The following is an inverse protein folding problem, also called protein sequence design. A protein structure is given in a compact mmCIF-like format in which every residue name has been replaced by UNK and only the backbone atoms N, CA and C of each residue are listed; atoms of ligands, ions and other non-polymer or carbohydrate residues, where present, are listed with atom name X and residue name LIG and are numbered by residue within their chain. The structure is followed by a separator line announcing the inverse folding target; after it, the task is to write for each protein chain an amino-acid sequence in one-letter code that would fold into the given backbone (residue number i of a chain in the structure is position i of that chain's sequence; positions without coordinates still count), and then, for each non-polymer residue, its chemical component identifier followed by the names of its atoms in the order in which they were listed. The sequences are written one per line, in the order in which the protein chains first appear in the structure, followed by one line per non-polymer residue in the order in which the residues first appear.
data_IF_770569825243
#
_entry.id   IF_770569825243
#
_cell.length_a   1.000
_cell.length_b   1.000
_cell.length_c   1.000
_cell.angle_alpha   90.00
_cell.angle_beta   90.00
_cell.angle_gamma   90.00
#
_symmetry.space_group_name_H-M   'P 1'
#
loop_
_entity.id
_entity.type
_entity.pdbx_description
1 polymer ?
#
# COMPACT_ATOMS: atom_id res chain seq x y z
N UNK A 1 -23.27 1.84 -9.62
CA UNK A 1 -22.09 1.37 -8.58
C UNK A 1 -23.40 0.46 -7.72
N UNK A 2 -23.08 0.51 -6.36
CA UNK A 2 -23.49 -0.29 -5.31
C UNK A 2 -24.13 -1.77 -5.73
N UNK A 3 -25.35 -1.53 -6.02
CA UNK A 3 -26.28 -3.01 -5.65
C UNK A 3 -26.07 -3.85 -7.03
N UNK A 4 -25.40 -2.90 -8.45
CA UNK A 4 -25.42 -3.08 -9.50
C UNK A 4 -23.78 -4.05 -9.48
N UNK A 5 -22.85 -3.51 -9.22
CA UNK A 5 -21.78 -4.07 -9.15
C UNK A 5 -20.87 -4.85 -8.19
N UNK A 6 -21.84 -4.84 -6.67
CA UNK A 6 -21.55 -5.68 -5.57
C UNK A 6 -21.20 -7.46 -5.88
N UNK A 7 -22.07 -7.79 -6.93
CA UNK A 7 -22.28 -8.83 -7.40
C UNK A 7 -20.79 -9.67 -8.09
N UNK A 8 -19.85 -8.77 -8.37
CA UNK A 8 -18.60 -8.93 -9.18
C UNK A 8 -17.83 -9.03 -8.00
N UNK A 9 -17.66 -8.59 -6.64
CA UNK A 9 -17.02 -9.11 -5.75
C UNK A 9 -17.11 -9.88 -5.06
N UNK A 10 -18.62 -10.60 -4.37
CA UNK A 10 -19.27 -11.32 -3.64
C UNK A 10 -20.07 -12.60 -4.08
N UNK A 11 -20.43 -12.58 -5.63
CA UNK A 11 -21.48 -13.56 -5.87
C UNK A 11 -20.70 -15.01 -6.88
N UNK A 12 -20.05 -15.82 -5.86
CA UNK A 12 -19.97 -16.69 -5.84
C UNK A 12 -20.71 -17.71 -6.75
N UNK A 13 -21.64 -17.87 -7.05
CA UNK A 13 -22.59 -18.51 -8.09
C UNK A 13 -22.56 -17.73 -9.70
N UNK A 14 -22.48 -16.30 -9.69
CA UNK A 14 -22.36 -15.58 -11.02
C UNK A 14 -21.13 -15.61 -11.53
N UNK A 15 -19.79 -15.34 -10.78
CA UNK A 15 -18.66 -15.47 -10.80
C UNK A 15 -17.45 -16.50 -10.59
N UNK A 16 -17.66 -17.65 -10.51
CA UNK A 16 -17.51 -19.01 -10.16
C UNK A 16 -17.70 -19.90 -10.76
N UNK A 17 -17.09 -20.98 -11.13
CA UNK A 17 -17.47 -22.15 -11.89
C UNK A 17 -17.74 -23.24 -10.98
N UNK A 18 -17.54 -23.41 -9.71
CA UNK A 18 -17.87 -24.47 -8.99
C UNK A 18 -18.90 -23.55 -7.72
N UNK A 19 -19.18 -22.16 -7.85
CA UNK A 19 -19.88 -21.37 -6.53
C UNK A 19 -19.32 -21.35 -5.53
N UNK A 20 -17.95 -22.16 -5.15
CA UNK A 20 -17.54 -21.45 -3.62
C UNK A 20 -16.34 -20.46 -4.05
N UNK A 21 -15.72 -19.87 -4.59
CA UNK A 21 -15.08 -18.78 -4.79
C UNK A 21 -15.19 -17.59 -5.07
N UNK A 22 -15.07 -15.98 -4.34
CA UNK A 22 -15.39 -15.00 -5.12
C UNK A 22 -13.94 -14.22 -4.92
N UNK A 23 -14.15 -12.67 -5.69
CA UNK A 23 -12.83 -12.24 -5.01
C UNK A 23 -12.75 -11.35 -3.90
N UNK A 24 -14.62 -11.34 -3.19
CA UNK A 24 -14.55 -11.46 -1.27
C UNK A 24 -13.49 -12.45 -0.63
N UNK A 25 -13.46 -13.70 -1.26
CA UNK A 25 -12.97 -14.75 -0.40
C UNK A 25 -11.90 -14.23 0.00
N UNK A 26 -10.53 -13.85 -0.76
CA UNK A 26 -9.80 -13.20 -0.38
C UNK A 26 -9.18 -11.48 0.06
N UNK A 27 -10.38 -10.64 -0.67
CA UNK A 27 -10.18 -9.83 -0.43
C UNK A 27 -11.77 -9.35 0.42
N UNK A 28 -11.69 -10.03 1.91
CA UNK A 28 -12.87 -10.21 3.16
C UNK A 28 -13.49 -8.47 3.07
N UNK A 29 -14.64 -8.40 2.59
CA UNK A 29 -15.35 -6.67 2.79
C UNK A 29 -14.03 -6.05 2.31
N UNK A 30 -13.60 -6.32 1.14
CA UNK A 30 -13.35 -5.37 0.47
C UNK A 30 -11.23 -5.22 0.58
N UNK A 31 -11.08 -5.51 1.96
CA UNK A 31 -9.80 -5.92 2.69
C UNK A 31 -8.95 -6.78 2.21
N UNK A 32 -8.25 -7.83 3.21
CA UNK A 32 -7.88 -8.66 2.85
C UNK A 32 -7.82 -9.70 3.67
N UNK A 33 -7.25 -11.21 3.19
CA UNK A 33 -7.35 -12.10 4.23
C UNK A 33 -6.29 -12.76 4.78
N UNK A 34 -5.52 -11.45 4.67
CA UNK A 34 -4.06 -11.42 5.42
C UNK A 34 -3.08 -12.81 5.55
N UNK A 35 -3.14 -13.27 4.23
CA UNK A 35 -2.39 -14.56 3.58
C UNK A 35 -1.65 -13.82 2.53
N UNK A 36 -0.65 -14.62 2.47
CA UNK A 36 0.59 -14.54 1.57
C UNK A 36 -0.01 -15.75 0.15
N UNK A 37 -0.29 -15.57 -1.19
CA UNK A 37 -0.37 -16.59 -2.40
C UNK A 37 0.51 -16.80 -3.73
N UNK A 38 1.22 -17.70 -3.82
CA UNK A 38 1.62 -18.06 -4.74
C UNK A 38 0.66 -18.52 -6.10
N UNK A 39 0.23 -16.98 -6.78
CA UNK A 39 -0.87 -16.94 -7.90
C UNK A 39 0.07 -16.93 -9.08
N UNK A 40 1.35 -17.06 -9.63
CA UNK A 40 1.64 -17.20 -10.48
C UNK A 40 1.63 -18.08 -11.53
N UNK A 41 1.60 -17.62 -13.17
CA UNK A 41 1.30 -18.75 -13.76
C UNK A 41 2.41 -19.00 -14.89
N UNK A 42 2.98 -20.25 -14.42
CA UNK A 42 4.20 -21.01 -15.09
C UNK A 42 3.96 -21.17 -16.48
N UNK A 43 2.71 -21.04 -17.06
CA UNK A 43 2.78 -21.17 -18.60
C UNK A 43 2.87 -19.77 -19.30
N UNK A 44 2.35 -18.46 -18.34
CA UNK A 44 2.46 -17.22 -18.87
C UNK A 44 4.04 -16.87 -19.51
N UNK A 45 3.28 -15.61 -20.44
CA UNK A 45 4.42 -15.14 -21.02
C UNK A 45 4.98 -13.47 -20.41
N UNK A 46 6.12 -13.28 -20.48
CA UNK A 46 6.70 -12.05 -20.01
C UNK A 46 5.73 -11.19 -20.80
N UNK A 47 5.36 -10.14 -19.73
CA UNK A 47 4.72 -9.28 -19.74
C UNK A 47 5.60 -7.44 -19.87
N UNK A 48 5.92 -6.46 -20.85
CA UNK A 48 6.96 -5.56 -21.32
C UNK A 48 6.27 -4.78 -20.39
N UNK A 49 7.58 -4.12 -19.50
CA UNK A 49 7.62 -2.81 -18.79
C UNK A 49 7.51 -1.78 -20.25
N UNK A 50 6.58 -0.96 -20.10
CA UNK A 50 6.76 -0.41 -20.76
C UNK A 50 6.80 1.61 -20.13
N UNK A 51 7.38 2.54 -20.77
CA UNK A 51 7.61 3.55 -19.90
C UNK A 51 6.93 4.54 -20.36
N UNK A 52 6.01 4.57 -21.26
CA UNK A 52 4.93 5.08 -21.66
C UNK A 52 3.42 4.97 -20.76
N UNK A 53 3.76 3.85 -20.04
CA UNK A 53 2.34 3.31 -19.03
C UNK A 53 2.85 2.73 -17.73
N UNK A 54 4.38 3.24 -17.19
CA UNK A 54 4.48 3.25 -16.17
C UNK A 54 5.58 3.52 -15.99
N UNK A 55 5.55 4.43 -14.60
CA UNK A 55 6.07 5.58 -14.09
C UNK A 55 7.55 5.14 -13.25
N UNK A 56 8.55 4.98 -14.17
CA UNK A 56 9.58 3.96 -13.60
C UNK A 56 10.85 5.23 -12.89
N UNK A 57 10.22 6.13 -12.80
CA UNK A 57 11.26 6.81 -11.70
C UNK A 57 10.30 8.37 -10.40
N UNK A 58 9.44 8.35 -11.29
CA UNK A 58 8.19 9.67 -10.64
C UNK A 58 8.93 10.58 -10.78
N UNK A 59 9.10 12.07 -10.03
CA UNK A 59 9.77 12.82 -10.30
C UNK A 59 11.06 12.70 -10.00
N UNK A 60 11.91 12.17 -9.78
CA UNK A 60 13.08 11.51 -9.30
C UNK A 60 14.25 10.10 -9.54
N UNK A 61 15.02 11.08 -10.64
CA UNK A 61 16.11 10.87 -11.43
C UNK A 61 17.10 9.77 -10.61
N UNK A 62 17.26 9.47 -9.63
CA UNK A 62 17.78 8.49 -8.80
C UNK A 62 17.04 7.82 -8.50
N UNK A 63 15.57 7.21 -8.81
CA UNK A 63 14.55 6.49 -8.43
C UNK A 63 14.68 5.45 -10.05
N UNK A 64 15.00 5.96 -10.86
CA UNK A 64 14.90 5.26 -12.02
C UNK A 64 16.50 4.12 -12.35
N UNK A 65 16.01 3.16 -11.85
CA UNK A 65 17.08 1.91 -11.54
C UNK A 65 16.54 0.76 -12.53
N UNK A 66 17.61 -0.06 -12.78
CA UNK A 66 17.35 -1.04 -13.85
C UNK A 66 16.39 -2.24 -13.67
N UNK A 67 15.19 -1.36 -14.35
CA UNK A 67 13.85 -2.33 -14.67
C UNK A 67 14.02 -3.04 -15.52
N UNK A 68 12.96 -4.34 -15.53
CA UNK A 68 12.99 -5.51 -16.38
C UNK A 68 11.51 -5.71 -16.58
N UNK A 69 11.02 -6.33 -17.84
CA UNK A 69 9.53 -6.92 -17.92
C UNK A 69 9.34 -7.54 -16.68
N UNK A 70 8.31 -7.83 -16.31
CA UNK A 70 7.55 -8.71 -15.44
C UNK A 70 7.02 -10.49 -16.14
N UNK A 71 7.95 -10.87 -15.25
CA UNK A 71 8.11 -12.25 -14.99
C UNK A 71 6.54 -12.72 -14.41
N UNK A 72 5.95 -13.89 -15.56
CA UNK A 72 4.49 -14.47 -15.15
C UNK A 72 4.33 -15.32 -13.75
N UNK A 73 5.79 -16.11 -13.32
CA UNK A 73 5.54 -15.98 -11.86
C UNK A 73 5.98 -14.68 -11.28
N UNK A 74 5.05 -15.02 -10.09
CA UNK A 74 5.53 -13.47 -8.86
C UNK A 74 6.03 -14.00 -7.23
N UNK A 75 6.07 -15.45 -7.00
CA UNK A 75 5.99 -15.58 -5.75
C UNK A 75 4.80 -15.30 -4.69
N UNK A 76 5.59 -15.35 -3.66
CA UNK A 76 3.81 -15.13 -2.64
C UNK A 76 4.07 -13.76 -2.67
N UNK A 77 2.83 -13.28 -2.76
CA UNK A 77 2.38 -11.93 -2.32
C UNK A 77 0.81 -12.00 -1.35
N UNK A 78 0.73 -10.77 -0.68
CA UNK A 78 0.41 -10.60 0.46
C UNK A 78 -1.38 -9.79 -0.50
N UNK A 79 -2.54 -10.58 -0.16
CA UNK A 79 -3.75 -9.78 -0.75
C UNK A 79 -4.23 -8.28 -0.51
N UNK A 80 -3.66 -7.23 -1.30
CA UNK A 80 -3.86 -5.86 -0.86
C UNK A 80 -5.54 -5.58 -0.71
N UNK A 81 -5.51 -4.80 -0.43
CA UNK A 81 -7.49 -4.34 0.20
C UNK A 81 -7.43 -3.23 -1.38
N UNK A 82 -8.88 -3.47 -1.19
CA UNK A 82 -9.62 -2.95 -2.46
C UNK A 82 -10.21 -1.54 -1.90
N UNK A 83 -10.20 -1.40 -0.89
CA UNK A 83 -10.35 -0.31 -0.61
C UNK A 83 -9.93 1.19 -1.28
N UNK A 84 -10.06 1.93 -1.88
CA UNK A 84 -9.79 3.35 -2.38
C UNK A 84 -8.82 2.78 -3.84
N UNK A 85 -8.90 2.30 -4.64
CA UNK A 85 -8.12 1.39 -5.67
C UNK A 85 -8.42 1.93 -6.72
N UNK A 86 -9.21 2.69 -7.34
CA UNK A 86 -9.60 3.13 -8.14
C UNK A 86 -9.20 4.69 -7.83
N UNK A 87 -8.46 4.94 -9.53
CA UNK A 87 -7.32 6.14 -9.37
C UNK A 87 -5.80 5.91 -8.92
N UNK A 88 -5.90 4.82 -8.32
CA UNK A 88 -4.33 4.30 -7.42
C UNK A 88 -3.41 3.34 -8.49
N UNK A 89 -3.71 3.35 -9.69
CA UNK A 89 -3.29 2.39 -10.46
C UNK A 89 -1.65 3.14 -10.91
N UNK A 90 -0.68 2.05 -11.34
CA UNK A 90 -0.92 0.50 -11.72
C UNK A 90 -1.84 -0.21 -10.63
N UNK A 91 -2.56 -1.30 -10.55
CA UNK A 91 -2.50 -2.23 -9.64
C UNK A 91 -1.45 -3.92 -9.71
N UNK A 92 -2.23 -4.05 -8.59
CA UNK A 92 -1.04 -5.65 -7.97
C UNK A 92 0.36 -4.59 -7.45
N UNK A 93 1.18 -5.67 -6.71
CA UNK A 93 2.01 -5.08 -5.98
C UNK A 93 3.23 -5.04 -6.96
N UNK A 94 3.46 -5.47 -7.99
CA UNK A 94 4.45 -5.02 -8.77
C UNK A 94 3.98 -3.68 -9.98
N UNK A 95 2.59 -3.31 -9.80
CA UNK A 95 2.46 -2.58 -10.63
C UNK A 95 2.41 -3.29 -12.10
N UNK A 96 2.15 -4.84 -12.05
CA UNK A 96 1.47 -5.29 -14.00
C UNK A 96 0.50 -5.17 -14.07
N UNK A 97 -0.34 -4.27 -13.08
CA UNK A 97 -2.33 -4.34 -14.08
C UNK A 97 -2.05 -2.67 -13.88
N UNK A 98 -2.46 -2.81 -15.29
CA UNK A 98 -2.77 -0.87 -15.48
C UNK A 98 -3.67 -0.85 -14.95
N UNK A 99 -4.89 -1.30 -15.26
CA UNK A 99 -6.44 -0.62 -13.80
C UNK A 99 -7.05 -2.07 -13.90
N UNK A 100 -8.43 -2.48 -13.50
CA UNK A 100 -9.14 -3.18 -12.42
C UNK A 100 -9.13 -4.16 -14.15
N UNK A 101 -9.81 -3.90 -15.19
CA UNK A 101 -9.53 -4.45 -16.11
C UNK A 101 -8.44 -5.70 -16.42
N UNK A 102 -7.42 -5.29 -16.37
CA UNK A 102 -6.62 -6.66 -16.66
C UNK A 102 -6.77 -7.69 -15.31
N UNK A 103 -7.79 -7.16 -14.70
CA UNK A 103 -8.06 -8.79 -13.49
C UNK A 103 -9.07 -9.17 -13.66
N UNK A 104 -10.30 -9.05 -14.93
CA UNK A 104 -10.27 -9.97 -15.53
C UNK A 104 -10.21 -11.40 -15.87
N UNK A 105 -9.27 -11.90 -16.22
CA UNK A 105 -8.81 -13.33 -16.84
C UNK A 105 -8.52 -14.16 -15.58
N UNK A 106 -9.38 -13.23 -14.49
CA UNK A 106 -9.22 -14.12 -12.91
C UNK A 106 -10.36 -14.76 -12.87
N UNK A 107 -11.26 -13.85 -12.95
CA UNK A 107 -12.73 -15.07 -13.17
C UNK A 107 -12.51 -16.36 -13.86
N UNK A 108 -11.75 -16.39 -15.06
CA UNK A 108 -12.02 -17.93 -15.62
C UNK A 108 -10.91 -18.66 -14.91
N UNK A 109 -9.69 -17.70 -15.19
CA UNK A 109 -8.72 -18.57 -14.66
C UNK A 109 -8.35 -19.22 -13.15
N UNK A 110 -8.71 -17.74 -12.45
CA UNK A 110 -8.77 -18.65 -11.12
C UNK A 110 -9.83 -18.52 -10.31
N UNK A 111 -10.99 -18.50 -10.64
CA UNK A 111 -12.19 -18.56 -9.98
C UNK A 111 -13.19 -19.81 -10.62
N UNK A 112 -13.07 -20.21 -11.81
CA UNK A 112 -13.03 -21.15 -12.82
C UNK A 112 -14.46 -20.63 -13.98
N UNK A 113 -15.27 -19.58 -14.02
CA UNK A 113 -15.71 -19.01 -14.36
C UNK A 113 -16.24 -19.79 -16.07
N UNK A 114 -17.32 -19.66 -16.73
CA UNK A 114 -17.14 -20.03 -17.82
C UNK A 114 -16.53 -18.91 -18.90
N UNK A 115 -16.77 -17.53 -18.21
CA UNK A 115 -16.44 -16.42 -19.07
C UNK A 115 -15.81 -15.58 -18.14
N UNK A 116 -15.31 -14.34 -19.48
CA UNK A 116 -14.68 -13.53 -18.52
C UNK A 116 -16.18 -12.16 -18.33
N UNK A 117 -15.82 -11.77 -17.78
CA UNK A 117 -16.68 -10.17 -17.74
C UNK A 117 -16.86 -9.35 -19.11
N UNK A 118 -18.21 -9.00 -19.22
CA UNK A 118 -18.20 -8.19 -20.52
C UNK A 118 -17.33 -6.66 -20.31
N UNK A 119 -17.45 -5.63 -21.56
CA UNK A 119 -16.72 -3.93 -20.58
C UNK A 119 -17.69 -3.71 -19.83
N UNK A 120 -18.89 -4.00 -20.27
CA UNK A 120 -20.27 -3.00 -19.07
C UNK A 120 -20.48 -4.13 -17.71
N UNK A 121 -19.95 -5.16 -18.14
CA UNK A 121 -19.57 -6.29 -16.39
C UNK A 121 -18.82 -5.68 -15.60
N UNK A 122 -17.44 -5.37 -16.27
CA UNK A 122 -16.11 -4.73 -15.75
C UNK A 122 -16.01 -3.26 -15.61
N UNK A 123 -17.06 -2.20 -16.12
CA UNK A 123 -17.38 -0.91 -15.76
C UNK A 123 -18.43 -0.63 -14.53
N UNK A 124 -19.14 -2.34 -13.65
CA UNK A 124 -20.19 -2.08 -13.06
C UNK A 124 -18.91 -2.61 -12.24
N UNK A 125 -18.23 -3.20 -12.14
CA UNK A 125 -17.11 -3.74 -10.63
C UNK A 125 -16.11 -2.46 -10.61
N UNK A 126 -15.69 -2.08 -11.54
CA UNK A 126 -14.74 -0.52 -11.21
C UNK A 126 -16.03 0.51 -10.23
N UNK A 127 -16.66 0.80 -10.92
CA UNK A 127 -17.93 1.58 -10.55
C UNK A 127 -18.45 1.25 -9.37
N UNK A 128 -18.41 -0.10 -8.61
CA UNK A 128 -19.02 -0.69 -7.49
C UNK A 128 -17.34 -0.45 -6.36
N UNK A 129 -16.18 -0.96 -7.00
CA UNK A 129 -14.83 -0.75 -6.06
C UNK A 129 -14.42 0.75 -5.60
N UNK A 130 -14.87 1.88 -6.73
CA UNK A 130 -14.84 3.13 -6.64
C UNK A 130 -15.31 3.46 -5.29
N UNK A 131 -16.66 2.79 -5.00
CA UNK A 131 -17.36 3.20 -3.86
C UNK A 131 -16.56 3.05 -2.21
N UNK A 132 -15.38 2.27 -2.57
CA UNK A 132 -15.17 1.40 -1.34
C UNK A 132 -14.15 2.74 -0.66
N UNK A 133 -14.55 3.44 0.75
CA UNK A 133 -13.14 4.05 1.23
C UNK A 133 -12.68 3.67 2.05
N UNK A 134 -11.62 3.92 2.64
CA UNK A 134 -10.93 3.80 4.43
C UNK A 134 -12.01 3.89 5.46
N UNK A 135 -12.16 2.74 6.34
CA UNK A 135 -12.76 3.55 7.27
C UNK A 135 -12.19 4.07 8.22
N UNK A 136 -13.02 4.73 9.44
CA UNK A 136 -12.23 5.55 10.48
C UNK A 136 -10.45 5.25 10.96
N UNK A 137 -9.72 5.59 11.30
CA UNK A 137 -8.25 4.72 12.11
C UNK A 137 -8.98 4.47 13.08
N UNK A 138 -8.40 3.70 13.88
CA UNK A 138 -8.75 3.76 15.17
C UNK A 138 -7.48 4.34 16.00
N UNK A 139 -5.94 4.62 15.55
CA UNK A 139 -5.10 5.19 16.10
C UNK A 139 -5.16 6.48 15.32
N UNK A 140 -6.13 7.34 14.79
CA UNK A 140 -5.98 9.04 15.05
C UNK A 140 -6.89 9.15 16.25
N UNK A 141 -6.96 10.23 16.71
CA UNK A 141 -7.61 11.31 17.63
C UNK A 141 -9.48 11.67 17.21
N UNK A 142 -10.19 11.50 17.86
CA UNK A 142 -11.46 11.58 17.35
C UNK A 142 -11.59 12.68 16.29
N UNK A 143 -10.40 14.21 16.53
CA UNK A 143 -10.68 15.38 15.61
C UNK A 143 -9.96 14.77 14.13
N UNK A 144 -9.33 13.59 13.71
CA UNK A 144 -8.45 12.97 13.02
C UNK A 144 -7.29 13.81 13.29
N UNK A 145 -6.94 14.56 13.75
CA UNK A 145 -5.34 14.42 14.00
C UNK A 145 -4.35 13.14 14.47
N UNK A 146 -3.19 13.30 14.10
CA UNK A 146 -2.10 12.41 14.19
C UNK A 146 -2.01 12.91 15.94
N UNK A 147 -2.14 11.53 16.58
CA UNK A 147 -1.86 11.00 18.25
C UNK A 147 -0.44 11.42 18.95
N UNK A 148 -0.10 12.22 19.87
CA UNK A 148 1.29 12.59 19.80
C UNK A 148 1.51 11.90 21.32
N UNK A 149 1.04 10.44 21.69
CA UNK A 149 1.41 9.69 22.59
C UNK A 149 0.46 8.37 22.52
N UNK A 150 0.71 7.35 21.50
CA UNK A 150 0.43 6.30 20.65
C UNK A 150 0.93 4.84 21.73
N UNK A 151 0.35 4.42 22.55
CA UNK A 151 0.32 2.74 23.11
C UNK A 151 1.01 2.35 21.79
N UNK A 152 1.67 1.28 21.88
CA UNK A 152 2.43 0.15 21.02
C UNK A 152 2.67 -1.31 21.61
N UNK A 153 1.25 -1.47 22.29
CA UNK A 153 0.78 -2.50 23.36
C UNK A 153 1.80 -3.94 22.52
N UNK A 154 1.44 -4.12 21.22
CA UNK A 154 2.19 -5.18 20.26
C UNK A 154 3.68 -5.37 19.77
N UNK A 155 4.06 -4.27 19.75
CA UNK A 155 5.69 -3.64 18.98
C UNK A 155 6.65 -3.98 20.09
N UNK A 156 7.70 -4.41 19.96
CA UNK A 156 8.89 -4.89 20.52
C UNK A 156 10.33 -4.17 20.21
N UNK A 157 11.37 -3.73 20.42
CA UNK A 157 11.92 -3.09 20.60
C UNK A 157 12.91 -4.24 19.82
N UNK A 158 13.75 -4.26 18.50
CA UNK A 158 14.17 -4.91 17.31
C UNK A 158 15.79 -5.47 17.61
N UNK A 159 16.00 -4.61 18.94
CA UNK A 159 17.62 -5.40 19.67
C UNK A 159 18.74 -4.17 18.61
N UNK A 160 18.37 -2.93 17.92
CA UNK A 160 19.49 -2.13 17.41
C UNK A 160 20.16 -1.49 18.34
N UNK A 161 18.95 -0.63 18.75
CA UNK A 161 19.63 0.66 19.78
C UNK A 161 19.64 0.18 21.34
N UNK A 162 19.30 -1.27 21.65
CA UNK A 162 19.32 -1.55 22.81
C UNK A 162 18.53 -3.37 23.23
N UNK A 163 18.50 -3.74 24.14
CA UNK A 163 18.03 -5.22 24.48
C UNK A 163 16.49 -5.32 23.68
N UNK A 164 16.66 -6.67 22.46
CA UNK A 164 15.51 -6.65 21.27
C UNK A 164 13.98 -7.32 22.69
N UNK A 165 12.86 -7.62 22.46
CA UNK A 165 12.00 -7.77 22.80
C UNK A 165 11.47 -7.22 24.32
N UNK A 166 11.76 -6.06 24.71
CA UNK A 166 11.02 -5.26 25.17
C UNK A 166 9.91 -4.39 24.93
N UNK A 167 9.28 -3.71 25.81
CA UNK A 167 7.87 -3.34 25.08
C UNK A 167 8.44 -2.09 24.41
N UNK A 168 8.47 -1.70 23.14
CA UNK A 168 8.21 -0.44 22.82
C UNK A 168 8.08 0.74 23.75
N UNK A 169 8.62 1.88 23.70
CA UNK A 169 7.93 3.47 24.39
C UNK A 169 6.57 3.74 23.04
N UNK A 170 5.96 4.52 23.90
CA UNK A 170 4.96 5.07 23.09
C UNK A 170 5.41 5.97 21.94
N UNK A 171 4.62 5.68 21.11
CA UNK A 171 5.16 6.73 19.49
C UNK A 171 4.55 7.90 19.69
N UNK A 172 5.07 8.68 18.95
CA UNK A 172 4.44 10.54 18.66
C UNK A 172 4.61 10.43 17.05
N UNK A 173 2.87 10.03 16.52
CA UNK A 173 2.68 9.99 14.94
C UNK A 173 2.99 11.76 14.52
N UNK A 174 2.99 12.91 14.75
CA UNK A 174 3.21 13.74 14.73
C UNK A 174 4.64 13.83 14.64
N UNK A 175 5.68 13.60 15.12
CA UNK A 175 7.51 13.44 15.56
C UNK A 175 7.68 12.60 14.18
N UNK A 176 6.79 11.47 14.17
CA UNK A 176 7.03 10.55 13.17
C UNK A 176 6.70 11.14 11.58
N UNK A 177 5.79 11.78 11.65
CA UNK A 177 5.37 12.98 10.09
C UNK A 177 6.62 13.88 10.08
N UNK A 178 7.12 14.33 10.89
CA UNK A 178 8.29 15.68 10.99
C UNK A 178 9.36 14.75 10.36
N UNK A 179 9.87 13.39 10.74
CA UNK A 179 10.79 12.44 10.36
C UNK A 179 10.80 12.24 8.91
N UNK A 180 9.35 11.55 9.11
CA UNK A 180 9.09 11.04 7.38
C UNK A 180 9.00 12.02 6.18
N UNK A 181 8.93 13.24 6.61
CA UNK A 181 8.99 14.09 5.84
C UNK A 181 10.32 15.20 5.71
N UNK A 182 11.09 14.95 6.23
CA UNK A 182 12.13 15.76 6.98
C UNK A 182 13.33 15.84 5.41
N UNK A 183 13.50 17.15 4.72
CA UNK A 183 14.48 16.96 3.64
C UNK A 183 15.95 17.12 4.39
N UNK A 184 16.00 17.67 5.31
CA UNK A 184 17.26 18.70 5.92
C UNK A 184 18.16 16.86 6.34
N UNK A 185 17.25 16.11 7.19
CA UNK A 185 17.93 14.55 7.62
C UNK A 185 16.64 13.64 6.61
N UNK A 186 17.09 13.35 6.08
CA UNK A 186 16.62 12.20 5.39
C UNK A 186 17.34 10.54 5.45
N UNK A 187 15.87 10.25 6.00
CA UNK A 187 15.87 8.80 6.61
C UNK A 187 16.71 7.45 5.76
N UNK A 188 16.56 8.00 4.30
CA UNK A 188 16.65 6.96 3.01
C UNK A 188 18.43 6.78 3.19
N UNK A 189 19.24 6.53 4.10
CA UNK A 189 20.75 6.87 3.67
C UNK A 189 21.21 8.48 3.52
N UNK A 190 20.80 9.42 3.61
CA UNK A 190 20.87 10.68 3.51
C UNK A 190 20.44 11.22 2.01
N UNK A 191 19.66 10.13 1.12
CA UNK A 191 19.33 10.49 -0.65
C UNK A 191 17.66 11.28 -0.61
N UNK A 192 17.02 10.35 0.52
CA UNK A 192 15.48 10.25 0.42
C UNK A 192 14.78 11.18 1.32
N UNK A 193 13.85 11.73 1.59
CA UNK A 193 12.61 11.34 2.57
C UNK A 193 11.81 10.77 2.19
N UNK A 194 10.92 9.65 3.32
CA UNK A 194 10.84 8.84 3.12
C UNK A 194 8.89 9.45 2.20
N UNK A 195 8.66 10.67 1.91
CA UNK A 195 7.86 11.42 1.59
C UNK A 195 7.94 11.59 -0.04
N UNK A 196 9.49 11.41 -0.32
CA UNK A 196 9.76 11.48 -1.48
C UNK A 196 9.10 10.26 -2.66
N UNK A 197 9.05 9.15 -2.14
CA UNK A 197 8.72 7.90 -2.54
C UNK A 197 6.94 7.53 -1.94
N UNK A 198 6.71 7.71 -0.48
CA UNK A 198 5.51 7.66 -0.06
C UNK A 198 4.38 9.21 -0.32
N UNK A 199 4.54 9.34 -1.25
CA UNK A 199 3.52 10.88 -0.88
C UNK A 199 2.40 10.99 -0.41
N UNK A 200 2.22 12.03 0.59
CA UNK A 200 1.08 12.44 0.85
C UNK A 200 -0.26 12.53 0.19
N UNK A 201 -1.66 12.42 0.20
CA UNK A 201 -1.84 11.97 1.36
C UNK A 201 -1.95 10.17 1.63
N UNK A 202 -1.74 9.55 0.62
CA UNK A 202 -2.06 7.89 0.14
C UNK A 202 -0.61 7.43 0.64
N UNK A 203 0.27 7.66 1.03
CA UNK A 203 1.97 7.25 1.52
C UNK A 203 2.21 6.43 0.12
N UNK A 204 1.56 6.91 -0.86
CA UNK A 204 2.21 5.60 -2.32
C UNK A 204 2.90 6.40 -3.62
N UNK A 205 3.62 6.10 -4.31
CA UNK A 205 4.31 6.91 -4.94
C UNK A 205 3.52 7.84 -5.70
N UNK A 206 3.91 8.83 -6.58
CA UNK A 206 3.26 10.01 -7.14
C UNK A 206 2.90 9.25 -8.22
N UNK A 207 1.98 10.25 -8.79
CA UNK A 207 1.68 9.83 -9.71
C UNK A 207 2.22 10.83 -11.16
N UNK A 208 2.97 11.43 -10.70
CA UNK A 208 3.93 12.68 -11.70
C UNK A 208 5.24 12.01 -12.09
N UNK A 209 5.75 12.51 -12.85
CA UNK A 209 7.36 12.08 -13.53
C UNK A 209 7.71 13.35 -14.20
N UNK A 210 9.17 13.46 -14.68
CA UNK A 210 9.81 14.20 -15.37
C UNK A 210 9.36 14.42 -16.66
N UNK A 211 8.87 15.43 -17.46
CA UNK A 211 8.81 15.42 -18.94
C UNK A 211 10.39 15.42 -20.13
N UNK A 212 10.21 14.67 -21.06
CA UNK A 212 11.50 13.89 -21.86
C UNK A 212 12.60 13.64 -20.93
N UNK A 213 12.26 12.61 -19.30
CA UNK A 213 13.01 11.73 -18.54
C UNK A 213 14.38 13.00 -17.68
N UNK A 214 15.57 12.61 -17.39
CA UNK A 214 16.52 13.22 -16.31
C UNK A 214 16.31 14.53 -15.90
N UNK A 215 15.83 15.37 -17.12
CA UNK A 215 16.12 17.21 -16.97
C UNK A 215 14.87 17.46 -17.16
N UNK A 216 13.24 17.60 -17.61
CA UNK A 216 12.61 17.72 -17.59
C UNK A 216 12.07 18.64 -16.72
N UNK A 217 10.88 18.89 -16.81
CA UNK A 217 9.53 19.67 -16.02
C UNK A 217 8.99 18.67 -15.13
N UNK A 218 8.64 19.18 -13.99
CA UNK A 218 7.42 17.78 -13.76
C UNK A 218 6.19 18.05 -14.08
N UNK A 219 5.84 16.90 -14.46
CA UNK A 219 4.41 17.00 -15.14
C UNK A 219 3.79 15.77 -14.51
N UNK A 220 1.85 16.03 -14.52
CA UNK A 220 0.92 14.83 -14.24
C UNK A 220 1.47 14.39 -15.01
N UNK A 221 1.82 12.27 -14.83
CA UNK A 221 2.00 11.23 -15.83
C UNK A 221 0.56 10.72 -16.35
N UNK A 222 0.32 11.14 -17.70
CA UNK A 222 -1.16 10.79 -18.42
C UNK A 222 -1.98 10.25 -18.02
N UNK A 223 -2.86 10.13 -17.72
CA UNK A 223 -4.03 9.02 -17.46
C UNK A 223 -4.27 8.34 -18.76
N UNK A 224 -4.78 6.94 -18.52
CA UNK A 224 -4.91 5.94 -19.34
C UNK A 224 -6.34 6.17 -20.07
N UNK A 225 -6.10 5.22 -21.32
CA UNK A 225 -7.73 5.37 -21.52
C UNK A 225 -8.91 4.54 -20.87
N UNK A 226 -8.73 4.02 -20.18
CA UNK A 226 -9.48 4.09 -19.21
C UNK A 226 -10.01 4.33 -18.05
N UNK A 227 -9.67 5.79 -17.78
CA UNK A 227 -9.26 6.44 -16.76
C UNK A 227 -7.95 5.71 -15.59
N UNK A 228 -7.10 5.29 -16.04
CA UNK A 228 -6.27 5.16 -15.18
C UNK A 228 -5.19 5.71 -14.65
N UNK A 229 -4.70 5.86 -13.69
CA UNK A 229 -3.58 6.49 -13.24
C UNK A 229 -2.25 5.76 -13.32
N UNK A 230 -1.07 6.35 -13.03
CA UNK A 230 0.24 5.96 -13.21
C UNK A 230 1.24 6.20 -12.15
N UNK A 231 1.34 5.60 -11.25
CA UNK A 231 2.00 6.13 -10.16
C UNK A 231 2.95 5.17 -9.77
N UNK A 232 4.37 5.98 -9.41
CA UNK A 232 5.70 5.10 -9.64
C UNK A 232 5.89 3.82 -9.05
N UNK A 233 6.73 3.47 -9.89
CA UNK A 233 7.52 2.24 -9.29
C UNK A 233 8.50 2.69 -9.27
N UNK A 234 9.35 1.26 -8.64
CA UNK A 234 10.38 1.12 -8.04
C UNK A 234 10.96 0.07 -8.15
N UNK A 235 12.45 -0.44 -8.76
CA UNK A 235 13.13 -1.53 -9.10
C UNK A 235 13.81 -2.24 -8.05
N UNK A 236 12.85 -2.32 -6.80
CA UNK A 236 13.87 -3.06 -5.89
C UNK A 236 12.58 -3.44 -4.73
N UNK A 237 12.49 -4.65 -4.42
CA UNK A 237 11.34 -4.94 -3.38
C UNK A 237 12.51 -5.65 -2.21
N UNK A 238 13.58 -5.83 -2.38
CA UNK A 238 14.81 -6.35 -1.25
C UNK A 238 14.82 -8.16 -1.28
N UNK A 239 14.26 -8.18 -2.96
CA UNK A 239 14.47 -10.24 -2.77
C UNK A 239 14.62 -10.09 -4.15
N UNK A 240 13.46 -10.71 -4.78
CA UNK A 240 13.48 -11.27 -6.26
C UNK A 240 12.88 -10.38 -7.42
N UNK A 241 12.22 -9.53 -7.28
CA UNK A 241 10.87 -8.57 -8.20
C UNK A 241 11.73 -7.03 -9.16
N UNK A 242 11.89 -6.63 -9.74
CA UNK A 242 12.79 -5.81 -10.21
C UNK A 242 11.83 -4.76 -10.90
N UNK A 243 10.56 -5.01 -10.53
CA UNK A 243 9.33 -4.14 -10.50
C UNK A 243 8.59 -3.66 -9.56
N UNK A 244 8.50 -2.72 -8.91
CA UNK A 244 7.49 -2.62 -7.52
C UNK A 244 6.45 -1.52 -7.77
N UNK A 245 5.14 -1.57 -7.47
CA UNK A 245 4.85 -0.11 -7.41
C UNK A 245 5.05 -0.07 -5.68
N UNK A 246 5.45 1.70 -5.69
CA UNK A 246 5.59 2.24 -4.22
C UNK A 246 4.11 2.16 -3.29
N UNK A 247 3.91 1.04 -2.51
CA UNK A 247 2.45 0.36 -1.73
C UNK A 247 2.49 1.76 -0.97
N UNK A 248 0.91 2.17 -0.87
CA UNK A 248 -0.07 2.67 0.10
C UNK A 248 0.34 2.53 1.12
N UNK A 249 0.70 3.43 2.55
CA UNK A 249 0.62 3.46 3.95
C UNK A 249 -0.98 2.98 4.99
N UNK A 250 -1.78 3.67 3.74
CA UNK A 250 -3.10 3.12 4.19
C UNK A 250 -3.80 1.95 4.72
N UNK A 251 -4.07 1.91 6.09
CA UNK A 251 -4.11 0.27 6.30
C UNK A 251 -2.99 -0.72 6.89
N UNK A 252 -1.44 0.18 7.18
CA UNK A 252 -1.10 -0.78 7.48
C UNK A 252 -1.38 -1.16 9.19
N UNK A 253 -1.87 -0.51 10.31
CA UNK A 253 -2.36 -0.85 11.56
C UNK A 253 -3.19 -2.52 11.44
N UNK A 254 -4.27 -2.72 9.90
CA UNK A 254 -4.67 -3.80 10.03
C UNK A 254 -3.74 -4.91 9.77
N UNK A 255 -2.40 -5.21 9.48
CA UNK A 255 -1.35 -6.16 9.51
C UNK A 255 -0.79 -6.23 10.40
N UNK A 256 -1.22 -6.30 11.47
CA UNK A 256 -0.15 -5.79 13.15
C UNK A 256 -0.86 -7.42 13.85
N UNK A 257 0.17 -8.43 14.50
CA UNK A 257 -0.51 -9.61 14.96
C UNK A 257 0.56 -10.17 14.74
N UNK A 258 1.59 -10.41 13.78
CA UNK A 258 2.57 -11.09 13.36
C UNK A 258 3.73 -10.59 14.37
N UNK A 259 4.31 -11.27 15.28
CA UNK A 259 5.81 -10.49 15.49
C UNK A 259 6.85 -12.04 15.87
N UNK A 260 8.00 -12.55 15.69
CA UNK A 260 8.65 -13.32 15.91
C UNK A 260 9.60 -13.07 17.36
N UNK A 261 9.64 -12.33 18.32
CA UNK A 261 9.89 -12.31 19.61
C UNK A 261 8.62 -13.15 20.44
N UNK A 262 7.28 -13.64 19.89
CA UNK A 262 6.25 -13.53 20.84
C UNK A 262 6.24 -14.85 20.39
N UNK A 263 5.53 -15.83 21.13
CA UNK A 263 4.89 -17.29 20.88
C UNK A 263 3.58 -17.53 20.50
N UNK A 264 2.66 -16.48 20.53
CA UNK A 264 1.57 -16.26 20.45
C UNK A 264 1.64 -14.93 19.36
N UNK A 265 0.81 -15.25 18.03
CA UNK A 265 0.32 -14.63 17.32
C UNK A 265 -0.72 -14.52 16.75
N UNK A 266 -1.53 -13.34 16.40
CA UNK A 266 -2.66 -13.60 15.77
C UNK A 266 -3.07 -13.47 14.44
N UNK A 267 -1.72 -13.35 13.76
CA UNK A 267 -1.82 -13.43 12.39
C UNK A 267 -0.15 -14.34 11.73
N UNK A 268 -0.10 -15.27 10.78
CA UNK A 268 0.97 -15.67 10.35
C UNK A 268 1.85 -14.80 9.31
N UNK A 269 1.64 -13.55 8.75
CA UNK A 269 2.43 -13.08 7.50
C UNK A 269 2.35 -11.46 8.08
N UNK A 270 3.25 -10.91 7.99
CA UNK A 270 3.19 -9.14 8.01
C UNK A 270 3.61 -8.42 7.19
N UNK A 271 4.83 -7.32 7.46
CA UNK A 271 4.85 -6.18 6.24
C UNK A 271 5.92 -6.99 5.05
N UNK A 272 5.88 -5.99 3.98
CA UNK A 272 6.41 -6.14 2.55
C UNK A 272 5.37 -6.91 2.20
N UNK A 273 5.47 -6.97 0.40
CA UNK A 273 4.49 -7.87 -0.11
C UNK A 273 4.22 -9.29 0.03
N UNK A 274 5.18 -9.87 0.38
CA UNK A 274 5.10 -11.66 0.57
C UNK A 274 4.76 -11.52 2.03
N UNK A 275 4.91 -10.95 3.15
CA UNK A 275 4.21 -10.71 3.89
C UNK A 275 5.62 -11.31 5.20
N UNK A 276 6.66 -11.59 4.70
CA UNK A 276 8.20 -11.80 5.35
C UNK A 276 8.82 -11.11 6.25
N UNK A 277 8.13 -10.11 6.69
CA UNK A 277 8.78 -8.92 7.55
C UNK A 277 7.28 -8.76 8.94
N UNK A 278 8.23 -9.47 9.86
CA UNK A 278 6.88 -9.64 11.23
C UNK A 278 6.67 -8.41 11.74
N UNK A 279 7.12 -7.51 11.19
CA UNK A 279 6.87 -6.28 11.95
C UNK A 279 7.20 -4.62 11.61
N UNK A 280 6.76 -3.48 11.62
CA UNK A 280 7.15 -2.38 10.99
C UNK A 280 8.21 -1.83 11.95
N UNK A 281 8.30 -2.19 13.14
CA UNK A 281 9.71 -1.55 14.16
C UNK A 281 11.09 -2.27 13.33
N UNK A 282 10.26 -3.87 13.07
CA UNK A 282 11.61 -4.36 12.69
C UNK A 282 12.29 -4.06 10.88
N UNK A 283 11.17 -3.72 10.13
CA UNK A 283 11.15 -3.02 8.86
C UNK A 283 12.05 -1.64 8.76
N UNK A 284 11.51 -0.52 9.86
CA UNK A 284 12.02 0.35 10.10
C UNK A 284 13.47 0.24 11.18
N UNK A 285 13.95 -0.83 11.38
CA UNK A 285 14.93 -0.96 11.82
C UNK A 285 16.26 -1.02 10.93
N UNK A 286 15.50 -1.63 9.82
CA UNK A 286 16.72 -2.00 8.52
C UNK A 286 17.53 -1.10 8.37
N UNK A 287 18.64 -1.67 8.28
CA UNK A 287 20.43 -0.75 7.91
C UNK A 287 20.05 0.29 6.54
N UNK A 288 18.99 0.49 6.05
CA UNK A 288 18.58 1.36 4.79
C UNK A 288 18.47 2.48 5.44
N UNK A 289 17.62 2.25 6.81
CA UNK A 289 17.37 3.55 7.24
C UNK A 289 18.29 4.54 8.53
N UNK A 290 18.18 5.72 8.35
CA UNK A 290 18.94 5.75 8.81
C UNK A 290 18.44 6.83 10.45
N UNK A 291 17.78 5.94 11.41
CA UNK A 291 17.31 5.72 12.27
C UNK A 291 18.40 6.11 13.58
N UNK A 292 18.05 6.53 14.35
CA UNK A 292 19.33 6.53 15.78
C UNK A 292 18.51 6.04 17.16
N UNK A 293 17.09 5.58 17.13
CA UNK A 293 16.77 5.29 18.65
C UNK A 293 15.48 4.82 18.70
N UNK A 294 14.99 3.79 19.43
CA UNK A 294 13.86 2.93 19.57
C UNK A 294 13.07 4.13 19.81
N UNK A 295 12.81 5.48 19.94
CA UNK A 295 11.48 6.26 20.13
C UNK A 295 11.34 6.74 18.74
N UNK A 296 12.65 7.13 17.77
CA UNK A 296 12.26 7.70 16.66
C UNK A 296 11.30 5.92 15.73
N UNK A 297 11.69 4.98 15.90
CA UNK A 297 11.28 4.14 15.05
C UNK A 297 9.76 3.76 16.32
N UNK A 298 9.62 3.98 17.49
CA UNK A 298 8.43 4.50 18.06
C UNK A 298 7.89 5.48 17.60
N UNK A 299 7.82 6.39 17.22
CA UNK A 299 7.35 7.68 16.62
C UNK A 299 6.62 7.28 15.06
N UNK A 300 7.89 6.72 13.79
CA UNK A 300 7.41 6.58 12.83
C UNK A 300 6.51 5.08 12.83
N UNK A 301 6.78 4.47 13.20
CA UNK A 301 5.42 3.14 13.80
C UNK A 301 4.34 3.54 13.84
N UNK A 302 4.09 4.87 15.22
CA UNK A 302 3.16 5.13 15.24
C UNK A 302 2.32 6.42 14.12
N UNK A 303 3.56 6.85 13.65
CA UNK A 303 2.93 7.27 12.09
C UNK A 303 2.60 6.25 11.06
N UNK A 304 2.56 5.53 11.19
CA UNK A 304 2.28 4.23 10.19
C UNK A 304 1.11 3.77 10.17
N UNK A 305 0.11 3.36 11.56
CA UNK A 305 -0.48 2.67 12.02
C UNK A 305 -1.85 3.90 11.93
N UNK A 306 -1.41 5.68 11.91
CA UNK A 306 -2.01 6.10 12.30
C UNK A 306 -2.42 7.01 10.63
N UNK A 307 -2.14 6.26 9.46
CA UNK A 307 -1.57 7.03 7.92
C UNK A 307 -3.09 7.18 7.63
N UNK A 308 -4.22 6.28 7.43
CA UNK A 308 -5.53 6.22 7.44
C UNK A 308 -6.18 7.26 8.26
N UNK A 309 -6.92 8.00 6.99
CA UNK A 309 -7.44 9.63 7.63
C UNK A 309 -6.97 10.60 6.85
N UNK A 310 -6.04 10.62 6.36
CA UNK A 310 -5.54 11.72 5.19
C UNK A 310 -5.14 13.20 5.53
N UNK A 311 -5.77 13.29 6.83
CA UNK A 311 -5.59 14.77 7.39
C UNK A 311 -3.63 14.80 7.65
N UNK A 312 -3.16 15.51 6.84
CA UNK A 312 -1.90 15.71 7.79
C UNK A 312 -1.05 17.57 7.76
N UNK A 313 -1.94 17.80 6.90
CA UNK A 313 -1.25 19.59 6.63
C UNK A 313 -0.29 19.77 6.00
N UNK A 314 -0.08 19.12 5.12
CA UNK A 314 1.19 19.21 4.17
C UNK A 314 0.89 18.68 2.68
N UNK A 315 1.29 19.45 1.91
CA UNK A 315 0.69 19.34 0.23
C UNK A 315 2.01 19.25 -0.37
N UNK A 316 2.08 17.92 -1.23
CA UNK A 316 3.14 18.27 -2.20
C UNK A 316 3.65 19.26 -3.31
N UNK A 317 4.55 19.24 -3.59
CA UNK A 317 4.58 20.82 -4.92
C UNK A 317 5.14 20.12 -6.10
N UNK A 318 5.18 19.87 -7.12
CA UNK A 318 5.62 19.64 -8.43
C UNK A 318 7.48 19.68 -8.52
N UNK A 319 7.59 20.65 -7.68
CA UNK A 319 8.82 21.30 -8.25
C UNK A 319 9.71 20.93 -6.64
N UNK A 320 8.70 20.23 -5.79
CA UNK A 320 9.86 19.23 -4.51
C UNK A 320 10.09 18.44 -4.80
N UNK A 321 10.77 17.60 -5.27
CA UNK A 321 11.43 16.05 -5.57
C UNK A 321 11.70 15.25 -4.00
N UNK A 322 11.51 16.11 -3.16
CA UNK A 322 11.73 15.21 -2.00
C UNK A 322 10.54 15.05 -1.17
N UNK A 323 9.35 15.94 -1.29
CA UNK A 323 7.98 15.76 -1.26
C UNK A 323 6.69 16.23 -2.70
N UNK A 324 6.83 15.11 -3.49
CA UNK A 324 6.01 15.38 -5.07
C UNK A 324 4.80 15.42 -4.42
N UNK A 325 3.36 15.79 -5.61
CA UNK A 325 2.10 15.71 -5.30
C UNK A 325 1.73 14.10 -4.92
N UNK A 326 1.33 13.44 -4.04
CA UNK A 326 0.38 12.73 -4.18
C UNK A 326 -1.11 12.48 -4.40
N UNK A 327 -1.58 11.87 -4.51
CA UNK A 327 -3.21 11.46 -5.22
C UNK A 327 -3.82 11.43 -3.85
N UNK A 328 -5.00 11.94 -3.42
CA UNK A 328 -6.11 12.28 -2.94
C UNK A 328 -6.33 10.97 -2.05
N UNK A 329 -6.72 10.85 -1.15
CA UNK A 329 -7.13 9.62 -0.55
C UNK A 329 -8.56 9.73 -0.22
N UNK A 330 -9.72 8.63 -0.46
CA UNK A 330 -10.96 8.70 0.39
C UNK A 330 -10.77 7.51 1.46
N UNK A 331 -10.75 8.48 2.53
CA UNK A 331 -10.76 8.19 3.99
C UNK A 331 -12.05 8.85 4.67
N UNK A 332 -12.51 7.83 5.21
CA UNK A 332 -13.48 8.56 6.46
C UNK A 332 -12.66 9.58 7.49
N UNK A 333 -13.35 9.95 7.93
CA UNK A 333 -13.04 11.03 9.48
C UNK A 333 -12.87 9.85 10.43
N UNK A 334 -11.97 10.25 11.55
CA UNK A 334 -11.90 9.17 12.50
C UNK A 334 -12.94 9.33 13.63
N UNK A 335 -13.85 10.21 13.18
CA UNK A 335 -15.12 10.42 14.82
C UNK A 335 -16.19 9.39 13.63
N UNK A 336 -16.18 8.89 12.67
CA UNK A 336 -17.13 8.19 11.81
C UNK A 336 -18.17 7.26 12.64
N UNK A 337 -18.99 7.08 12.54
CA UNK A 337 -20.08 5.42 13.70
C UNK A 337 -19.63 5.77 15.35
N UNK A 338 -20.19 4.80 15.91
CA UNK A 338 -20.27 4.24 17.32
C UNK A 338 -18.95 3.73 17.90
N UNK A 339 -17.89 4.49 18.28
CA UNK A 339 -17.02 3.52 18.66
C UNK A 339 -17.40 3.26 20.16
N UNK A 340 -17.02 1.70 20.75
CA UNK A 340 -17.80 1.01 21.79
C UNK A 340 -16.74 0.46 22.27
N UNK A 341 -16.23 1.08 23.80
CA UNK A 341 -14.51 0.62 24.14
C UNK A 341 -15.33 -0.83 25.27
N UNK A 342 -15.48 -1.79 25.20
CA UNK A 342 -15.95 -2.73 25.76
C UNK A 342 -14.12 -3.13 26.68
N UNK A 343 -14.32 -2.61 28.14
CA UNK A 343 -13.36 -3.23 28.92
C UNK A 343 -13.43 -4.16 29.26
N UNK A 344 -12.92 -5.08 29.39
CA UNK A 344 -12.97 -6.71 30.09
C UNK A 344 -12.45 -6.67 31.68
N UNK A 345 -13.35 -6.18 31.95
CA UNK A 345 -13.44 -6.28 33.96
C UNK A 345 -12.61 -7.93 34.45
#
# INVERSE_FOLDING_TARGET
AIKIGRKHLYDTHKNSGLGQVACGSCHVDGRMDRLAWDLGDPSGEMKVLNPNIHNLGGTHFLLKLDFEDFHPMKGPMTTQTLQDIIGHEPLHWRGDRNGIEEFNPAFTGLQGAERMLSPQEMQEFEDFLATIAFPPNPNRNFDNSLPENLPLPDHLTTGRFGPGGMPMPNGNAKRGLQLYTDIERRLDQGNFSCVACHTLPAGMGTNWTLDNGLFGNPIEFPTGPLGEKHHALVSVDGSSNIAMKVPQLRNQFEKTGFNMFKKSNRAGFGYLHDGSVDTLERFLSEGAFDVETDQEVADLVALVLSFSGSDFGIEGAPDNNQNPPGTPGKDSHAAVGAQITIDST
#
